data_IF_520429656488
#
_entry.id   IF_520429656488
#
_cell.length_a   1.000
_cell.length_b   1.000
_cell.length_c   1.000
_cell.angle_alpha   90.00
_cell.angle_beta   90.00
_cell.angle_gamma   90.00
#
_symmetry.space_group_name_H-M   'P 1'
#
loop_
_entity.id
_entity.type
_entity.pdbx_description
1 polymer ?
#
# COMPACT_ATOMS: atom_id res chain seq x y z
N UNK A 1 -22.31 32.74 10.66
CA UNK A 1 -20.84 33.54 10.54
C UNK A 1 -20.87 35.08 9.69
N UNK A 2 -21.02 35.41 9.15
CA UNK A 2 -21.17 36.72 8.29
C UNK A 2 -22.66 37.76 8.87
N UNK A 3 -23.61 36.96 9.66
CA UNK A 3 -24.17 37.98 10.84
C UNK A 3 -23.71 38.59 11.50
N UNK A 4 -23.11 37.54 12.05
CA UNK A 4 -21.75 37.79 13.36
C UNK A 4 -20.73 38.10 12.88
N UNK A 5 -20.17 38.89 12.16
CA UNK A 5 -19.17 39.64 11.98
C UNK A 5 -17.34 38.25 11.95
N UNK A 6 -17.99 36.86 11.28
CA UNK A 6 -17.00 36.38 11.69
C UNK A 6 -16.51 35.25 10.12
N UNK A 7 -16.78 35.93 9.37
CA UNK A 7 -16.68 35.67 8.11
C UNK A 7 -17.05 37.08 7.28
N UNK A 8 -16.69 37.17 5.85
CA UNK A 8 -16.42 38.13 5.16
C UNK A 8 -16.07 37.20 3.70
N UNK A 9 -16.96 37.69 2.42
CA UNK A 9 -16.42 37.39 1.17
C UNK A 9 -15.17 38.39 0.57
N UNK A 10 -14.55 37.47 0.14
CA UNK A 10 -13.09 38.31 -0.90
C UNK A 10 -12.82 37.69 -2.07
N UNK A 11 -12.75 38.94 -3.08
CA UNK A 11 -12.70 38.70 -4.24
C UNK A 11 -10.95 39.15 -5.00
N UNK A 12 -9.98 38.84 -3.57
CA UNK A 12 -8.61 38.71 -3.82
C UNK A 12 -7.97 37.81 -4.90
N UNK A 13 -6.94 37.94 -5.96
CA UNK A 13 -6.95 36.76 -6.77
C UNK A 13 -5.82 35.89 -5.38
N UNK A 14 -5.79 34.83 -6.27
CA UNK A 14 -4.99 33.52 -5.65
C UNK A 14 -3.63 33.77 -5.08
N UNK A 15 -2.40 34.82 -6.04
CA UNK A 15 -1.57 35.04 -5.83
C UNK A 15 -1.01 36.70 -4.94
N UNK A 16 -2.28 37.31 -5.02
CA UNK A 16 -2.20 38.48 -3.99
C UNK A 16 -2.46 37.81 -2.92
N UNK A 17 -3.70 37.05 -2.66
CA UNK A 17 -4.17 36.55 -1.20
C UNK A 17 -2.51 35.79 -0.76
N UNK A 18 -2.23 35.23 -1.15
CA UNK A 18 -1.24 34.24 -0.68
C UNK A 18 0.16 34.86 -0.37
N UNK A 19 0.66 36.07 -1.07
CA UNK A 19 1.50 37.38 -0.46
C UNK A 19 0.50 38.31 1.19
N UNK A 20 -0.31 38.18 0.96
CA UNK A 20 -1.12 39.25 2.01
C UNK A 20 -1.21 38.03 3.40
N UNK A 21 -1.50 36.94 3.26
CA UNK A 21 -1.48 35.80 3.94
C UNK A 21 -0.18 35.56 4.44
N UNK A 22 0.90 35.75 3.47
CA UNK A 22 2.83 35.77 4.33
C UNK A 22 2.69 36.75 4.70
N UNK A 23 2.47 38.00 4.16
CA UNK A 23 3.32 39.18 4.75
C UNK A 23 1.97 40.11 6.03
N UNK A 24 1.11 39.29 6.16
CA UNK A 24 0.23 39.59 7.57
C UNK A 24 -1.01 40.94 7.01
N UNK A 25 -1.07 41.06 5.67
CA UNK A 25 -1.69 42.11 5.19
C UNK A 25 -3.34 41.76 4.94
N UNK A 26 -4.14 42.75 5.38
CA UNK A 26 -5.27 42.51 5.70
C UNK A 26 -5.81 42.54 3.74
N UNK A 27 -6.95 42.16 3.60
CA UNK A 27 -7.45 42.28 2.48
C UNK A 27 -8.50 43.37 2.82
N UNK A 28 -8.39 44.12 1.39
CA UNK A 28 -9.63 45.41 1.73
C UNK A 28 -11.24 44.65 2.25
N UNK A 29 -11.47 43.44 1.48
CA UNK A 29 -12.65 43.34 1.35
C UNK A 29 -13.36 42.81 2.97
N UNK A 30 -12.03 42.62 3.91
CA UNK A 30 -12.50 42.34 5.06
C UNK A 30 -12.91 43.25 6.18
N UNK A 31 -13.01 44.65 5.49
CA UNK A 31 -14.06 46.17 6.09
C UNK A 31 -15.19 46.02 5.47
N UNK A 32 -15.27 44.81 4.98
CA UNK A 32 -17.27 45.33 4.39
C UNK A 32 -17.83 44.72 5.67
N UNK A 33 -19.25 45.34 5.31
CA UNK A 33 -20.02 45.36 6.59
C UNK A 33 -21.51 44.12 6.59
N UNK A 34 -21.49 43.32 7.41
CA UNK A 34 -22.41 42.16 7.63
C UNK A 34 -23.43 42.07 6.22
N UNK A 35 -23.84 43.33 5.76
CA UNK A 35 -25.50 43.26 4.76
C UNK A 35 -24.67 43.21 3.67
N UNK A 36 -23.25 44.07 2.74
CA UNK A 36 -22.36 43.90 1.73
C UNK A 36 -22.61 42.48 1.89
N UNK A 37 -21.93 41.93 2.95
CA UNK A 37 -21.06 40.76 2.40
C UNK A 37 -22.47 39.34 2.75
N UNK A 38 -23.36 39.70 2.73
CA UNK A 38 -24.56 38.37 2.91
C UNK A 38 -25.01 39.06 0.92
N UNK A 39 -24.99 40.45 0.74
CA UNK A 39 -25.79 40.19 -0.80
C UNK A 39 -24.85 39.80 -1.42
N UNK A 40 -23.68 39.60 -1.34
CA UNK A 40 -22.28 39.10 -2.30
C UNK A 40 -22.33 37.87 -2.16
N UNK A 41 -22.59 37.42 -0.83
CA UNK A 41 -22.74 35.53 -0.52
C UNK A 41 -23.70 34.91 -1.68
N UNK A 42 -25.06 35.77 -1.38
CA UNK A 42 -25.95 35.00 -1.72
C UNK A 42 -25.95 35.34 -3.52
N UNK A 43 -25.42 35.84 -4.25
CA UNK A 43 -24.76 35.67 -5.38
C UNK A 43 -23.79 34.89 -5.71
N UNK A 44 -22.90 34.67 -4.69
CA UNK A 44 -22.04 33.12 -4.97
C UNK A 44 -22.92 32.14 -5.01
N UNK A 45 -24.41 31.87 -4.15
CA UNK A 45 -24.91 30.84 -3.63
C UNK A 45 -25.52 31.15 -5.23
N UNK A 46 -25.87 32.07 -5.93
CA UNK A 46 -26.60 31.56 -7.34
C UNK A 46 -25.73 31.25 -8.28
N UNK A 47 -24.14 31.55 -8.10
CA UNK A 47 -23.36 31.41 -9.26
C UNK A 47 -22.98 32.77 -10.39
N UNK A 48 -23.58 33.51 -9.27
CA UNK A 48 -23.50 34.82 -10.31
C UNK A 48 -22.25 35.77 -10.04
N UNK A 49 -21.32 35.06 -8.70
CA UNK A 49 -19.91 36.22 -8.12
C UNK A 49 -19.13 34.56 -7.97
N UNK A 50 -18.64 34.25 -9.10
CA UNK A 50 -17.36 33.05 -9.21
C UNK A 50 -16.06 33.74 -8.52
N UNK A 51 -15.83 34.79 -9.08
CA UNK A 51 -14.66 35.53 -8.05
C UNK A 51 -14.25 35.59 -6.81
N UNK A 52 -15.31 35.64 -5.92
CA UNK A 52 -15.39 35.62 -4.84
C UNK A 52 -15.07 34.19 -4.09
N UNK A 53 -14.60 34.31 -2.97
CA UNK A 53 -14.51 33.51 -1.68
C UNK A 53 -15.31 33.36 -0.05
N UNK A 54 -15.92 32.86 0.32
CA UNK A 54 -16.18 32.98 1.48
C UNK A 54 -14.85 32.87 2.37
N UNK A 55 -14.09 33.87 3.63
CA UNK A 55 -13.37 33.77 4.49
C UNK A 55 -13.68 33.99 5.77
N UNK A 56 -12.80 33.01 6.86
CA UNK A 56 -13.12 33.12 8.50
C UNK A 56 -12.38 34.55 8.48
N UNK A 57 -13.29 35.28 9.49
CA UNK A 57 -12.53 36.44 9.83
C UNK A 57 -11.65 36.53 11.86
N UNK A 58 -10.33 35.82 11.70
CA UNK A 58 -9.64 35.47 12.64
C UNK A 58 -8.57 36.65 12.47
N UNK A 59 -7.57 36.24 12.39
CA UNK A 59 -6.25 37.23 12.65
C UNK A 59 -5.31 37.05 11.95
N UNK A 60 -5.32 37.67 11.13
CA UNK A 60 -4.14 38.29 9.96
C UNK A 60 -3.18 38.34 10.61
N UNK A 61 -2.65 38.52 12.03
CA UNK A 61 -1.47 38.75 12.80
C UNK A 61 -0.97 37.61 12.96
N UNK A 62 -1.99 36.90 13.35
CA UNK A 62 -1.12 35.16 13.54
C UNK A 62 0.18 34.60 13.68
N UNK A 63 0.63 34.12 14.10
CA UNK A 63 2.08 33.11 13.96
C UNK A 63 1.31 31.63 13.37
N UNK A 64 0.24 31.59 13.23
CA UNK A 64 0.07 30.32 12.81
C UNK A 64 -0.68 30.77 11.34
N UNK A 65 -0.07 30.71 9.90
CA UNK A 65 -1.00 30.61 8.53
C UNK A 65 -1.96 30.03 8.43
N UNK A 66 -1.93 29.21 9.41
CA UNK A 66 -3.82 28.68 9.49
C UNK A 66 -4.75 29.09 9.72
N UNK A 67 -4.58 30.34 10.77
CA UNK A 67 -5.14 31.59 11.54
C UNK A 67 -5.44 32.53 10.96
N UNK A 68 -4.60 32.75 9.58
CA UNK A 68 -4.92 33.57 8.69
C UNK A 68 -5.73 34.01 7.70
N UNK A 69 -6.99 34.28 8.40
CA UNK A 69 -8.46 34.88 8.02
C UNK A 69 -8.24 33.74 6.53
N UNK A 70 -8.11 32.15 7.14
CA UNK A 70 -8.83 31.03 6.33
C UNK A 70 -9.86 31.13 4.82
N UNK A 71 -9.77 30.29 4.15
CA UNK A 71 -10.91 30.15 2.91
C UNK A 71 -12.13 28.74 3.76
N UNK A 72 -13.30 29.34 3.74
CA UNK A 72 -14.23 28.35 4.17
C UNK A 72 -15.03 28.00 3.40
N UNK A 73 -14.89 28.36 1.94
CA UNK A 73 -15.97 28.24 0.75
C UNK A 73 -15.74 28.62 -0.19
N UNK A 74 -16.15 28.40 -1.34
CA UNK A 74 -15.44 28.85 -2.67
C UNK A 74 -16.72 28.07 -3.96
N UNK A 75 -17.24 28.78 -5.10
CA UNK A 75 -18.18 28.39 -6.07
C UNK A 75 -17.24 27.42 -6.67
N UNK A 76 -18.46 25.99 -7.03
CA UNK A 76 -17.03 25.12 -8.01
C UNK A 76 -18.52 24.46 -8.94
N UNK A 77 -18.01 24.89 -10.16
CA UNK A 77 -19.19 24.51 -11.58
C UNK A 77 -18.82 22.85 -12.13
N UNK A 78 -17.68 22.32 -11.09
CA UNK A 78 -17.71 20.49 -11.60
C UNK A 78 -18.76 19.91 -11.14
N UNK A 79 -19.63 19.15 -11.51
CA UNK A 79 -20.90 18.06 -11.62
C UNK A 79 -20.47 17.40 -10.51
N UNK A 80 -21.23 17.62 -9.33
CA UNK A 80 -20.93 16.47 -7.87
C UNK A 80 -20.80 15.05 -8.59
N UNK A 81 -20.52 14.29 -8.61
CA UNK A 81 -21.13 12.48 -8.90
C UNK A 81 -22.71 12.22 -8.24
N UNK A 82 -23.03 12.86 -7.10
CA UNK A 82 -24.17 12.30 -6.62
C UNK A 82 -25.46 12.82 -6.70
N UNK A 83 -25.04 14.49 -6.90
CA UNK A 83 -26.43 15.32 -6.68
C UNK A 83 -25.87 16.79 -7.94
N UNK A 84 -25.30 16.46 -8.82
CA UNK A 84 -25.18 16.71 -9.93
C UNK A 84 -24.71 18.44 -9.96
N UNK A 85 -26.04 19.44 -10.63
CA UNK A 85 -25.40 20.74 -10.53
C UNK A 85 -26.27 21.64 -9.19
N UNK A 86 -26.62 20.16 -8.45
CA UNK A 86 -27.96 21.08 -7.71
C UNK A 86 -27.17 22.42 -6.63
N UNK A 87 -26.04 22.06 -6.50
CA UNK A 87 -24.86 23.24 -5.05
C UNK A 87 -24.20 23.67 -6.21
N UNK A 88 -23.76 25.30 -6.40
CA UNK A 88 -22.64 25.56 -7.03
C UNK A 88 -21.62 26.05 -5.95
N UNK A 89 -21.54 26.39 -4.56
CA UNK A 89 -21.07 26.86 -3.81
C UNK A 89 -20.76 25.50 -2.53
N UNK A 90 -19.42 25.38 -2.45
CA UNK A 90 -18.61 24.25 -1.66
C UNK A 90 -18.08 24.75 -0.73
N UNK A 91 -18.06 24.07 0.70
CA UNK A 91 -17.32 24.55 1.92
C UNK A 91 -16.19 24.03 1.48
N UNK A 92 -14.57 24.14 1.81
CA UNK A 92 -13.34 23.51 1.95
C UNK A 92 -13.48 22.57 3.27
N UNK A 93 -12.34 21.60 3.25
CA UNK A 93 -11.94 20.44 4.12
C UNK A 93 -12.17 21.49 5.53
N UNK A 94 -11.50 22.80 5.72
CA UNK A 94 -11.59 22.71 7.17
C UNK A 94 -12.49 23.12 7.95
N UNK A 95 -12.97 23.96 7.07
CA UNK A 95 -15.13 23.99 7.66
C UNK A 95 -15.70 23.35 7.86
N UNK A 96 -15.85 22.16 6.82
CA UNK A 96 -16.93 21.26 6.62
C UNK A 96 -16.39 20.47 8.40
N UNK A 97 -15.39 19.71 8.08
CA UNK A 97 -15.29 18.72 8.87
C UNK A 97 -15.27 19.15 10.41
N UNK A 98 -14.93 20.39 10.88
CA UNK A 98 -15.53 20.47 12.45
C UNK A 98 -16.96 20.03 12.60
N UNK A 99 -17.70 20.65 11.78
CA UNK A 99 -19.45 20.66 11.47
C UNK A 99 -19.89 19.24 11.47
N UNK A 100 -19.53 18.57 10.53
CA UNK A 100 -19.55 17.30 10.07
C UNK A 100 -19.47 16.29 11.52
N UNK A 101 -18.11 16.06 11.91
CA UNK A 101 -17.94 15.94 12.92
C UNK A 101 -18.99 15.58 14.18
N UNK A 102 -19.32 17.43 14.54
CA UNK A 102 -20.10 17.46 15.57
C UNK A 102 -21.83 16.87 15.66
N UNK A 103 -21.82 17.05 13.97
CA UNK A 103 -23.65 16.62 13.89
C UNK A 103 -23.36 15.27 13.70
N UNK A 104 -22.57 14.42 13.26
CA UNK A 104 -22.58 12.87 13.56
C UNK A 104 -22.32 12.72 14.58
N UNK A 105 -21.92 12.90 15.83
CA UNK A 105 -21.47 13.08 17.30
C UNK A 105 -20.07 12.23 17.31
N UNK A 106 -19.21 12.63 16.77
CA UNK A 106 -17.56 12.19 17.07
C UNK A 106 -17.35 12.77 18.48
N UNK A 107 -16.60 11.56 18.87
CA UNK A 107 -16.16 11.73 20.31
C UNK A 107 -14.70 12.29 19.91
N UNK A 108 -14.15 11.70 19.20
CA UNK A 108 -12.52 11.50 18.92
C UNK A 108 -12.30 11.81 17.41
N UNK A 109 -11.96 12.72 17.37
CA UNK A 109 -11.35 12.91 15.80
C UNK A 109 -9.88 12.30 15.46
N UNK A 110 -9.74 11.53 14.61
CA UNK A 110 -8.36 10.88 14.55
C UNK A 110 -7.87 11.55 13.22
N UNK A 111 -6.20 12.44 13.20
CA UNK A 111 -5.86 13.28 12.28
C UNK A 111 -4.04 12.51 12.10
N UNK A 112 -3.95 12.82 11.09
CA UNK A 112 -1.77 12.34 10.77
C UNK A 112 -1.67 14.06 11.59
N UNK A 113 -0.64 14.18 11.87
CA UNK A 113 0.22 14.98 12.55
C UNK A 113 0.42 16.51 11.53
N UNK A 114 0.52 15.76 10.52
CA UNK A 114 0.69 16.96 8.96
C UNK A 114 -0.31 18.01 9.24
N UNK A 115 -1.27 17.57 9.90
CA UNK A 115 -3.12 18.80 10.33
C UNK A 115 -2.52 19.54 11.61
N UNK A 116 -1.75 19.52 12.18
CA UNK A 116 -1.59 19.91 13.79
C UNK A 116 -1.59 21.47 13.73
N UNK A 117 -0.82 22.34 12.70
CA UNK A 117 -1.25 23.80 12.30
C UNK A 117 -2.56 23.98 12.42
N UNK A 118 -3.35 22.85 12.05
CA UNK A 118 -4.79 23.43 11.71
C UNK A 118 -5.89 23.13 12.98
N UNK A 119 -5.30 22.50 13.76
CA UNK A 119 -6.17 22.22 15.22
C UNK A 119 -6.73 23.52 16.06
N UNK A 120 -5.74 24.53 15.74
CA UNK A 120 -6.60 25.76 16.32
C UNK A 120 -7.99 26.25 15.25
N UNK A 121 -7.38 26.24 14.33
CA UNK A 121 -8.78 26.67 13.45
C UNK A 121 -9.88 25.80 13.34
N UNK A 122 -9.97 23.96 13.30
CA UNK A 122 -10.36 23.46 13.98
C UNK A 122 -11.81 23.84 15.16
N UNK A 123 -11.18 24.05 16.13
CA UNK A 123 -11.73 24.43 17.32
C UNK A 123 -12.46 25.92 17.38
N UNK A 124 -12.01 26.58 16.41
CA UNK A 124 -12.19 28.13 16.05
C UNK A 124 -13.21 28.27 15.17
N UNK A 125 -13.85 27.11 14.49
CA UNK A 125 -15.41 26.92 13.31
C UNK A 125 -16.34 26.13 14.70
N UNK A 126 -15.84 25.54 15.76
CA UNK A 126 -16.37 24.78 16.83
C UNK A 126 -17.19 25.82 17.57
N UNK A 127 -16.06 26.79 18.17
CA UNK A 127 -16.77 28.20 19.11
C UNK A 127 -17.55 29.13 18.48
N UNK A 128 -17.02 29.33 17.06
CA UNK A 128 -17.93 30.38 16.13
C UNK A 128 -18.90 30.06 15.81
N UNK A 129 -19.34 28.48 15.77
CA UNK A 129 -21.11 28.00 15.95
C UNK A 129 -21.30 28.04 16.75
N UNK A 130 -20.73 27.73 17.88
CA UNK A 130 -21.55 27.90 19.32
C UNK A 130 -21.25 25.89 19.77
N UNK A 131 -20.52 25.46 19.00
CA UNK A 131 -20.40 24.02 19.14
C UNK A 131 -19.51 23.49 20.09
N UNK A 132 -20.12 22.33 21.06
CA UNK A 132 -18.82 21.77 21.64
C UNK A 132 -17.78 21.38 21.02
N UNK A 133 -16.42 21.34 22.02
CA UNK A 133 -15.55 20.98 21.44
C UNK A 133 -14.94 19.81 21.63
N UNK A 134 -14.85 18.33 20.71
CA UNK A 134 -14.51 17.25 21.21
C UNK A 134 -12.70 16.94 21.11
N UNK A 135 -12.53 15.93 21.14
CA UNK A 135 -11.02 15.49 21.63
C UNK A 135 -10.41 15.16 19.88
N UNK A 136 -9.40 15.85 19.61
CA UNK A 136 -8.49 15.60 18.56
C UNK A 136 -7.14 14.58 18.79
N UNK A 137 -7.21 13.88 18.30
CA UNK A 137 -6.08 12.64 18.65
C UNK A 137 -5.37 12.13 17.22
N UNK A 138 -4.03 12.85 17.23
CA UNK A 138 -3.18 13.18 16.34
C UNK A 138 -2.02 11.75 16.31
N UNK A 139 -1.47 11.22 15.26
CA UNK A 139 -0.87 10.16 14.92
C UNK A 139 0.20 10.32 13.71
N UNK A 140 1.41 9.49 13.43
CA UNK A 140 2.83 9.91 12.25
C UNK A 140 1.45 8.93 11.07
N UNK A 141 1.67 9.94 10.19
CA UNK A 141 1.50 8.99 8.67
C UNK A 141 2.78 7.39 8.80
N UNK A 142 2.19 6.40 8.13
CA UNK A 142 2.63 5.50 7.96
C UNK A 142 3.30 5.78 6.32
N UNK A 143 5.19 5.56 6.68
CA UNK A 143 6.41 5.50 5.56
C UNK A 143 6.80 4.35 5.03
N UNK A 144 7.04 3.75 4.09
CA UNK A 144 7.77 2.58 3.65
C UNK A 144 8.34 3.20 3.08
N UNK A 145 9.57 2.29 2.75
CA UNK A 145 11.20 2.47 2.44
C UNK A 145 10.99 2.19 0.48
N UNK A 146 11.13 2.78 -0.14
CA UNK A 146 11.11 2.68 -1.40
C UNK A 146 10.07 2.81 -2.19
N UNK A 147 8.82 3.43 -1.69
CA UNK A 147 7.31 3.24 -1.76
C UNK A 147 6.82 4.97 -2.21
N UNK A 148 6.38 4.64 -3.59
CA UNK A 148 5.42 5.78 -3.52
C UNK A 148 3.65 6.04 -3.06
N UNK A 149 3.90 6.90 -2.04
CA UNK A 149 2.18 6.37 -1.26
C UNK A 149 1.50 7.58 -2.13
N UNK A 150 2.02 8.45 -2.91
CA UNK A 150 1.48 9.73 -3.40
C UNK A 150 0.37 9.25 -4.47
N UNK A 151 -1.03 9.66 -4.25
CA UNK A 151 -1.85 9.39 -4.60
C UNK A 151 -1.89 9.92 -6.58
N UNK A 152 -1.77 11.34 -6.21
CA UNK A 152 -1.49 11.93 -8.06
C UNK A 152 -0.47 11.18 -8.34
N UNK A 153 0.83 10.67 -8.23
CA UNK A 153 2.04 10.54 -8.67
C UNK A 153 1.49 8.64 -9.19
N UNK A 154 0.61 7.98 -8.21
CA UNK A 154 -0.06 6.67 -8.87
C UNK A 154 -0.73 7.34 -9.91
N UNK A 155 -2.12 7.74 -9.68
CA UNK A 155 -2.77 8.00 -11.09
C UNK A 155 -2.16 8.12 -11.91
N UNK A 156 -0.79 9.39 -12.16
CA UNK A 156 -0.19 9.38 -13.26
C UNK A 156 0.28 7.88 -13.98
N UNK A 157 0.50 7.06 -13.01
CA UNK A 157 1.34 5.72 -13.50
C UNK A 157 -0.30 5.16 -14.39
N UNK A 158 -0.89 5.07 -13.65
CA UNK A 158 -2.29 4.42 -14.64
C UNK A 158 -3.00 4.95 -15.55
N UNK A 159 -2.92 6.23 -15.62
CA UNK A 159 -3.51 7.29 -16.87
C UNK A 159 -2.43 6.88 -18.27
N UNK A 160 -1.02 6.72 -17.83
CA UNK A 160 0.24 6.62 -18.88
C UNK A 160 0.28 5.44 -18.81
N UNK A 161 -0.88 4.10 -18.59
CA UNK A 161 -0.75 2.96 -18.97
C UNK A 161 0.60 1.92 -18.30
N UNK A 162 0.85 2.59 -17.82
CA UNK A 162 2.50 2.05 -16.94
C UNK A 162 2.07 0.71 -16.39
N UNK A 163 0.98 0.47 -15.96
CA UNK A 163 0.52 -0.48 -14.88
C UNK A 163 -0.95 -1.25 -15.20
N UNK A 164 -1.71 -1.84 -14.52
CA UNK A 164 -2.72 -2.26 -14.95
C UNK A 164 -4.43 -1.81 -14.82
N UNK A 165 -3.77 -1.02 -13.42
CA UNK A 165 -4.92 -0.43 -12.81
C UNK A 165 -3.79 0.34 -10.95
N UNK A 166 -5.25 0.40 -10.74
CA UNK A 166 -5.06 0.87 -9.03
C UNK A 166 -5.17 -0.71 -8.13
N UNK A 167 -4.91 -1.54 -8.62
CA UNK A 167 -4.99 -3.67 -8.11
C UNK A 167 -3.71 -3.95 -8.60
N UNK A 168 -3.02 -3.45 -9.46
CA UNK A 168 -1.70 -3.63 -9.80
C UNK A 168 -0.68 -4.22 -8.50
N UNK A 169 -0.56 -5.12 -8.72
CA UNK A 169 0.70 -5.87 -7.40
C UNK A 169 1.91 -4.91 -7.10
N UNK A 170 2.37 -4.26 -8.05
CA UNK A 170 3.12 -3.05 -8.05
C UNK A 170 2.86 -1.63 -6.64
N UNK A 171 1.73 -1.84 -6.97
CA UNK A 171 1.40 -0.81 -6.06
C UNK A 171 0.91 -0.83 -4.54
N UNK A 172 1.58 0.14 -3.83
CA UNK A 172 1.35 -0.29 -2.26
C UNK A 172 -0.42 0.64 -2.24
N UNK A 173 -1.31 0.20 -2.71
CA UNK A 173 -2.79 0.13 -2.82
C UNK A 173 -3.26 -1.30 -1.97
N UNK A 174 -4.10 -0.91 -0.77
CA UNK A 174 -5.05 -2.23 -0.57
C UNK A 174 -5.16 -3.37 -1.20
N UNK A 175 -5.45 -2.96 -2.37
CA UNK A 175 -5.81 -4.13 -3.65
C UNK A 175 -4.65 -4.54 -4.07
N UNK A 176 -3.57 -3.62 -4.63
CA UNK A 176 -2.27 -4.25 -4.63
C UNK A 176 -1.51 -4.75 -4.14
N UNK A 177 -1.38 -4.42 -3.18
CA UNK A 177 -0.91 -5.80 -2.01
C UNK A 177 -1.58 -6.76 -2.08
N UNK A 178 -2.97 -6.99 -1.44
CA UNK A 178 -3.95 -8.18 -1.69
C UNK A 178 -3.54 -8.82 -2.68
N UNK A 179 -3.39 -8.20 -4.12
CA UNK A 179 -3.20 -8.86 -5.06
C UNK A 179 -1.89 -9.84 -5.30
N UNK A 180 -1.29 -9.05 -4.31
CA UNK A 180 0.15 -9.88 -4.19
C UNK A 180 0.54 -11.29 -3.07
N UNK A 181 -0.17 -11.53 -2.84
CA UNK A 181 -0.66 -12.15 -1.97
C UNK A 181 -0.42 -12.23 0.42
N UNK A 182 -0.45 -10.69 -0.35
CA UNK A 182 -0.49 -10.11 1.19
C UNK A 182 -2.09 -10.54 1.88
N UNK A 183 -2.06 -10.72 3.06
CA UNK A 183 -3.50 -11.42 3.86
C UNK A 183 -4.24 -9.97 4.23
N UNK A 184 -5.50 -9.53 5.10
CA UNK A 184 -5.93 -8.27 5.07
C UNK A 184 -5.37 -8.62 6.60
N UNK A 185 -5.98 -9.73 7.25
CA UNK A 185 -5.61 -9.78 8.73
C UNK A 185 -3.28 -9.67 9.02
N UNK A 186 -3.14 -9.57 8.08
CA UNK A 186 -1.38 -8.91 8.21
C UNK A 186 -1.08 -7.33 8.16
N UNK A 187 -2.02 -6.87 6.97
CA UNK A 187 -2.17 -5.31 7.35
C UNK A 187 -2.80 -4.74 8.32
N UNK A 188 -3.75 -5.63 8.96
CA UNK A 188 -4.51 -5.65 10.49
C UNK A 188 -2.94 -5.28 11.54
N UNK A 189 -2.61 -6.23 11.69
CA UNK A 189 -1.79 -6.43 12.51
C UNK A 189 0.03 -5.50 12.51
N UNK A 190 -0.12 -5.53 11.05
CA UNK A 190 0.98 -4.54 10.78
C UNK A 190 0.71 -2.85 11.48
N UNK A 191 -0.47 -2.51 11.03
CA UNK A 191 -1.06 -1.61 11.67
C UNK A 191 -1.01 -1.21 13.37
N UNK A 192 -1.35 -2.42 13.77
CA UNK A 192 -1.54 -1.84 15.56
C UNK A 192 -0.42 -2.29 16.28
N UNK A 193 0.57 -2.92 15.51
CA UNK A 193 1.71 -2.59 15.76
C UNK A 193 2.55 -1.37 15.87
N UNK A 194 2.58 -0.58 14.89
CA UNK A 194 2.48 0.85 14.87
C UNK A 194 2.07 1.83 15.92
N UNK A 195 1.58 1.28 16.58
CA UNK A 195 0.59 2.01 17.59
C UNK A 195 -0.09 3.49 16.95
N UNK A 196 -0.38 4.75 17.82
CA UNK A 196 -1.08 5.96 17.81
C UNK A 196 0.39 6.71 18.02
N UNK A 197 1.30 6.38 17.70
CA UNK A 197 2.82 7.37 18.28
C UNK A 197 2.60 8.52 17.01
N UNK A 198 2.87 9.56 17.23
CA UNK A 198 3.03 11.01 16.50
C UNK A 198 4.29 11.08 15.84
N UNK A 199 5.37 10.23 16.26
CA UNK A 199 6.70 10.10 15.65
C UNK A 199 6.47 9.55 14.17
N UNK A 200 7.32 10.19 13.34
CA UNK A 200 7.46 9.75 11.62
C UNK A 200 8.28 8.91 11.79
N UNK A 201 8.04 7.61 11.32
CA UNK A 201 8.56 6.23 11.01
C UNK A 201 8.96 5.91 9.65
N UNK A 202 10.18 5.34 8.85
CA UNK A 202 9.93 5.17 7.52
C UNK A 202 10.05 3.22 8.27
N UNK A 203 9.24 2.58 7.54
CA UNK A 203 9.23 1.10 7.62
C UNK A 203 9.39 0.33 6.39
N UNK A 204 10.41 -0.57 6.51
CA UNK A 204 11.21 -1.67 6.32
C UNK A 204 9.70 -2.97 5.55
N UNK A 205 9.56 -3.36 4.02
CA UNK A 205 8.74 -4.07 3.63
C UNK A 205 8.64 -5.40 4.29
N UNK A 206 10.07 -5.89 5.13
CA UNK A 206 10.50 -6.77 5.53
C UNK A 206 9.63 -7.63 6.47
N UNK A 207 9.43 -6.85 8.03
CA UNK A 207 8.61 -6.77 8.69
C UNK A 207 7.22 -6.96 8.40
N UNK A 208 6.40 -6.79 7.64
CA UNK A 208 5.25 -6.84 6.99
C UNK A 208 5.55 -8.32 6.27
N UNK A 209 6.70 -8.56 5.24
CA UNK A 209 6.19 -10.18 5.01
C UNK A 209 6.27 -10.53 5.91
N UNK A 210 7.44 -10.46 7.07
CA UNK A 210 7.63 -11.37 8.07
C UNK A 210 5.81 -12.12 8.59
N UNK A 211 5.60 -11.34 8.84
CA UNK A 211 4.06 -11.00 9.87
C UNK A 211 2.71 -12.16 8.85
N UNK A 212 2.87 -11.38 7.26
CA UNK A 212 2.64 -12.51 6.10
C UNK A 212 2.65 -14.07 5.80
N UNK A 213 4.06 -14.22 6.77
CA UNK A 213 4.53 -15.40 5.93
C UNK A 213 4.37 -16.00 7.35
N UNK A 214 4.06 -15.48 8.62
CA UNK A 214 2.94 -16.51 9.65
C UNK A 214 1.82 -16.93 9.72
N UNK A 215 1.43 -16.00 9.32
CA UNK A 215 -0.21 -15.98 8.88
C UNK A 215 -0.42 -17.36 7.81
N UNK A 216 0.28 -16.93 6.28
CA UNK A 216 -0.35 -17.92 5.32
C UNK A 216 0.49 -19.25 5.50
N UNK A 217 1.98 -19.38 6.01
CA UNK A 217 2.60 -20.84 6.57
C UNK A 217 1.83 -21.95 6.73
N UNK A 218 0.58 -21.49 7.58
CA UNK A 218 0.22 -22.73 8.09
C UNK A 218 -0.96 -23.52 7.69
N UNK A 219 -1.55 -22.47 6.79
CA UNK A 219 -3.17 -22.45 5.85
C UNK A 219 -2.48 -22.87 4.36
N UNK A 220 -1.73 -22.05 3.83
CA UNK A 220 -1.38 -22.23 2.55
C UNK A 220 -0.71 -23.71 1.41
N UNK A 221 -0.99 -24.45 0.73
CA UNK A 221 -0.74 -25.33 -0.01
C UNK A 221 0.80 -25.43 -0.40
N UNK A 222 1.86 -25.58 -0.47
CA UNK A 222 2.92 -25.89 -1.06
C UNK A 222 3.24 -27.03 -1.97
N UNK A 223 3.66 -25.89 -3.16
CA UNK A 223 4.66 -26.65 -4.32
C UNK A 223 5.79 -26.03 -5.08
N UNK A 224 6.59 -27.29 -5.50
CA UNK A 224 7.46 -27.16 -5.84
C UNK A 224 7.66 -26.05 -7.45
N UNK A 225 8.57 -25.03 -7.62
CA UNK A 225 8.82 -24.10 -8.63
C UNK A 225 9.96 -24.52 -9.03
N UNK A 226 10.38 -24.47 -10.45
CA UNK A 226 11.86 -24.06 -10.94
C UNK A 226 11.67 -23.25 -11.65
N UNK A 227 12.79 -22.38 -12.38
CA UNK A 227 12.94 -21.21 -13.28
C UNK A 227 12.73 -21.54 -14.43
N UNK A 228 12.60 -21.48 -15.81
CA UNK A 228 12.46 -22.15 -16.97
C UNK A 228 13.69 -21.24 -17.44
N UNK A 229 13.89 -20.63 -17.44
CA UNK A 229 15.67 -19.83 -18.06
C UNK A 229 16.81 -20.68 -17.24
N UNK A 230 17.41 -21.03 -17.85
CA UNK A 230 18.60 -22.03 -17.58
C UNK A 230 18.21 -23.31 -16.51
N UNK A 231 16.82 -23.61 -16.92
CA UNK A 231 17.00 -25.24 -15.40
C UNK A 231 18.19 -25.80 -15.87
N UNK A 232 18.29 -26.31 -15.12
CA UNK A 232 19.54 -27.50 -15.11
C UNK A 232 18.71 -29.12 -14.79
N UNK A 233 19.62 -29.85 -15.94
CA UNK A 233 18.88 -31.02 -14.98
C UNK A 233 20.05 -32.01 -14.67
N UNK A 234 19.84 -32.87 -13.70
CA UNK A 234 20.29 -33.95 -13.17
C UNK A 234 20.07 -35.19 -13.51
N UNK A 235 20.72 -35.88 -14.43
CA UNK A 235 20.05 -37.25 -14.80
C UNK A 235 20.86 -37.97 -13.60
N UNK A 236 19.61 -38.97 -13.68
CA UNK A 236 19.51 -40.05 -12.39
C UNK A 236 19.71 -41.98 -12.75
N UNK A 237 21.33 -41.91 -13.18
CA UNK A 237 20.99 -42.63 -13.38
C UNK A 237 20.69 -44.44 -13.13
N UNK A 238 20.74 -44.62 -11.83
CA UNK A 238 20.11 -46.07 -11.42
C UNK A 238 18.46 -45.86 -11.15
N UNK A 239 17.76 -44.86 -11.60
CA UNK A 239 16.59 -44.68 -11.75
C UNK A 239 15.80 -44.99 -13.14
N UNK A 240 14.59 -45.69 -12.98
CA UNK A 240 13.64 -46.12 -13.87
C UNK A 240 13.41 -44.64 -15.12
N UNK A 241 13.60 -44.73 -16.35
CA UNK A 241 12.85 -43.05 -17.11
C UNK A 241 11.39 -43.45 -17.15
N UNK A 242 10.36 -44.35 -16.88
CA UNK A 242 9.22 -43.97 -16.56
C UNK A 242 8.87 -43.26 -15.26
N UNK A 243 8.50 -41.84 -15.50
CA UNK A 243 7.73 -41.45 -14.10
C UNK A 243 6.82 -42.58 -13.22
N UNK A 244 7.17 -42.33 -12.10
CA UNK A 244 6.43 -42.73 -10.90
C UNK A 244 5.86 -41.64 -9.87
N UNK A 245 4.38 -41.70 -9.75
CA UNK A 245 3.60 -40.82 -8.89
C UNK A 245 4.08 -41.63 -7.61
N UNK A 246 4.34 -40.59 -6.53
CA UNK A 246 3.98 -40.90 -5.04
C UNK A 246 3.18 -39.75 -4.64
N UNK A 247 2.76 -39.92 -3.56
CA UNK A 247 1.09 -38.94 -2.54
C UNK A 247 2.52 -38.36 -1.15
N UNK A 248 2.57 -36.90 -1.32
CA UNK A 248 2.99 -36.18 -0.24
C UNK A 248 1.72 -35.44 0.22
N UNK A 249 2.32 -35.29 1.49
CA UNK A 249 1.75 -33.77 2.30
C UNK A 249 1.56 -32.95 1.50
N UNK A 250 0.24 -32.05 1.28
CA UNK A 250 0.16 -30.66 0.79
C UNK A 250 1.45 -29.70 1.49
N UNK A 251 1.24 -29.97 2.58
CA UNK A 251 2.07 -28.96 3.74
C UNK A 251 2.73 -30.40 4.72
N UNK A 252 3.86 -30.14 5.65
CA UNK A 252 4.27 -30.95 6.77
C UNK A 252 3.71 -29.89 7.53
N UNK A 253 3.60 -29.14 7.99
CA UNK A 253 2.70 -28.21 9.29
C UNK A 253 1.27 -28.14 9.26
N UNK A 254 0.50 -29.11 8.34
CA UNK A 254 -0.96 -28.68 8.21
C UNK A 254 -1.11 -29.83 7.14
N UNK A 255 -0.90 -31.24 8.07
CA UNK A 255 -1.93 -32.07 7.29
C UNK A 255 -3.51 -32.29 6.74
N UNK A 256 -3.76 -31.26 7.47
CA UNK A 256 -5.46 -31.30 7.14
C UNK A 256 -5.34 -30.62 5.58
N UNK A 257 -4.36 -29.98 4.52
CA UNK A 257 -4.72 -29.17 3.57
C UNK A 257 -4.55 -30.82 2.52
N UNK A 258 -4.90 -32.27 3.06
CA UNK A 258 -4.59 -32.84 2.43
C UNK A 258 -3.37 -33.29 1.44
N UNK A 259 -3.10 -34.24 0.62
CA UNK A 259 -1.44 -34.48 -0.07
C UNK A 259 -1.77 -34.11 -1.69
N UNK A 260 -1.04 -34.19 -1.88
CA UNK A 260 -0.28 -33.91 -3.61
C UNK A 260 0.56 -35.06 -4.28
N UNK A 261 0.63 -35.29 -5.60
CA UNK A 261 1.18 -36.44 -6.45
C UNK A 261 2.66 -35.41 -6.26
N UNK A 262 3.52 -36.16 -5.96
CA UNK A 262 5.37 -35.75 -6.39
C UNK A 262 5.49 -36.73 -7.71
N UNK A 263 5.95 -36.34 -8.83
CA UNK A 263 6.11 -37.34 -9.53
C UNK A 263 7.79 -37.02 -9.66
N UNK A 264 7.89 -38.68 -9.92
CA UNK A 264 9.56 -38.81 -9.77
C UNK A 264 10.07 -39.79 -10.95
N UNK A 265 11.16 -38.83 -11.91
CA UNK A 265 11.46 -39.46 -12.87
C UNK A 265 13.25 -39.50 -12.92
N UNK A 266 13.93 -40.55 -14.34
CA UNK A 266 15.11 -39.96 -13.92
C UNK A 266 15.68 -39.23 -14.15
N UNK A 267 15.03 -38.08 -14.63
CA UNK A 267 15.70 -36.58 -14.43
C UNK A 267 14.60 -35.76 -13.60
N UNK A 268 15.81 -34.63 -13.31
CA UNK A 268 15.09 -34.01 -12.41
C UNK A 268 15.26 -32.41 -13.00
N UNK A 269 14.22 -31.26 -13.36
CA UNK A 269 14.94 -30.36 -13.24
C UNK A 269 14.93 -29.39 -11.77
N UNK A 270 15.93 -28.49 -11.71
CA UNK A 270 16.10 -27.94 -10.53
C UNK A 270 16.28 -26.50 -11.29
N UNK A 271 16.76 -25.45 -10.26
CA UNK A 271 17.43 -23.92 -10.27
C UNK A 271 18.55 -24.10 -10.82
N UNK A 272 19.05 -22.81 -12.18
CA UNK A 272 20.55 -22.52 -12.11
C UNK A 272 21.17 -21.94 -11.18
N UNK A 273 21.17 -21.31 -9.86
CA UNK A 273 21.49 -20.80 -8.92
C UNK A 273 22.08 -22.35 -7.85
N UNK A 274 20.49 -23.08 -8.01
CA UNK A 274 21.07 -23.92 -6.69
C UNK A 274 21.79 -24.94 -7.66
N UNK A 275 22.10 -24.91 -9.04
CA UNK A 275 22.84 -26.32 -9.15
C UNK A 275 24.48 -25.60 -9.55
N UNK A 276 24.57 -24.28 -9.56
CA UNK A 276 26.04 -23.51 -9.98
C UNK A 276 26.68 -23.37 -7.94
N UNK A 277 25.55 -23.01 -7.08
CA UNK A 277 26.40 -23.15 -6.01
C UNK A 277 25.87 -23.88 -4.70
N UNK A 278 25.33 -24.78 -4.91
CA UNK A 278 24.79 -25.69 -4.41
C UNK A 278 24.91 -27.56 -4.47
N UNK A 279 25.65 -27.70 -5.80
CA UNK A 279 25.69 -28.88 -6.28
C UNK A 279 27.06 -29.13 -6.47
N UNK A 280 28.01 -29.81 -5.89
CA UNK A 280 29.50 -30.23 -6.71
C UNK A 280 29.41 -31.68 -6.61
N UNK A 281 30.47 -32.10 -7.63
CA UNK A 281 30.95 -33.35 -8.26
C UNK A 281 31.09 -33.58 -6.67
N UNK A 282 31.14 -35.75 -6.45
CA UNK A 282 31.22 -35.96 -5.02
C UNK A 282 30.63 -35.44 -4.13
N UNK A 283 29.87 -34.58 -3.98
CA UNK A 283 28.98 -33.99 -2.70
C UNK A 283 27.93 -35.07 -2.82
N UNK A 284 26.93 -35.45 -2.01
CA UNK A 284 25.85 -35.46 -1.85
C UNK A 284 24.70 -34.18 -1.78
N UNK A 285 23.65 -34.00 -2.11
CA UNK A 285 22.66 -33.65 -2.16
C UNK A 285 21.09 -34.28 -1.94
N UNK A 286 20.19 -33.46 -1.05
CA UNK A 286 18.34 -34.36 -1.28
C UNK A 286 18.21 -33.11 -2.10
N UNK A 287 16.77 -34.13 -3.03
CA UNK A 287 15.88 -33.62 -4.19
C UNK A 287 15.10 -33.62 -2.44
N UNK A 288 14.49 -32.77 -2.19
CA UNK A 288 13.20 -32.62 -1.09
C UNK A 288 11.98 -33.12 -1.73
N UNK A 289 11.67 -33.88 -0.52
CA UNK A 289 10.64 -35.03 -0.62
C UNK A 289 11.15 -36.34 -1.21
N UNK A 290 12.19 -36.77 -1.64
CA UNK A 290 12.42 -38.05 -2.33
C UNK A 290 13.94 -38.51 -1.57
N UNK A 291 14.90 -37.60 -1.94
CA UNK A 291 15.85 -38.77 -1.18
C UNK A 291 17.19 -37.89 -1.32
N UNK A 292 18.51 -38.77 -0.99
CA UNK A 292 19.40 -38.34 -1.68
C UNK A 292 20.40 -38.72 -2.63
N UNK A 293 21.18 -38.12 -3.81
CA UNK A 293 21.55 -38.19 -5.03
C UNK A 293 23.05 -37.81 -4.68
N UNK A 294 23.89 -38.34 -5.03
CA UNK A 294 25.20 -38.81 -4.92
C UNK A 294 25.49 -38.30 -6.64
N UNK A 295 26.35 -37.05 -6.65
CA UNK A 295 26.83 -36.12 -7.91
C UNK A 295 28.20 -36.96 -8.54
N UNK A 296 27.83 -37.51 -9.55
CA UNK A 296 29.51 -37.63 -10.49
C UNK A 296 30.11 -36.55 -11.24
N UNK A 297 29.13 -35.92 -11.94
CA UNK A 297 29.34 -35.17 -12.85
C UNK A 297 28.56 -34.11 -12.99
N UNK A 298 29.42 -32.46 -12.95
CA UNK A 298 28.43 -31.25 -13.78
C UNK A 298 29.03 -30.79 -14.69
N UNK A 299 28.23 -30.41 -15.56
CA UNK A 299 29.00 -30.22 -17.02
C UNK A 299 28.01 -28.98 -17.34
N UNK A 300 29.15 -26.96 -17.73
CA UNK A 300 28.02 -26.16 -18.50
C UNK A 300 27.79 -26.27 -19.70
N UNK A 301 26.81 -25.89 -20.46
CA UNK A 301 26.46 -26.57 -22.07
C UNK A 301 26.10 -24.86 -22.20
N UNK A 302 26.00 -25.21 -23.54
CA UNK A 302 25.98 -23.80 -24.34
C UNK A 302 25.00 -23.03 -24.24
N UNK A 303 23.68 -23.20 -23.86
CA UNK A 303 22.51 -22.19 -23.26
C UNK A 303 22.84 -21.88 -21.99
N UNK A 304 23.57 -22.08 -21.27
CA UNK A 304 24.46 -21.89 -19.95
C UNK A 304 23.82 -22.40 -18.88
N UNK A 305 22.91 -23.35 -19.13
CA UNK A 305 22.74 -24.47 -17.79
C UNK A 305 23.61 -25.62 -17.40
N UNK A 306 22.96 -26.49 -16.44
CA UNK A 306 24.12 -27.12 -16.25
C UNK A 306 23.75 -28.76 -16.63
N UNK A 307 24.10 -29.78 -16.80
CA UNK A 307 23.80 -31.18 -17.41
C UNK A 307 24.97 -31.47 -16.01
N UNK A 308 23.95 -32.60 -15.56
CA UNK A 308 25.22 -33.20 -13.73
C UNK A 308 23.89 -34.81 -13.76
N UNK A 309 25.11 -35.30 -13.70
CA UNK A 309 25.00 -36.83 -13.66
C UNK A 309 24.89 -37.13 -12.18
N UNK A 310 24.23 -38.29 -11.83
CA UNK A 310 24.77 -39.00 -10.22
C UNK A 310 23.45 -40.15 -9.79
N UNK A 311 23.99 -41.10 -8.99
CA UNK A 311 22.89 -41.97 -8.43
C UNK A 311 22.38 -41.66 -7.41
N UNK A 312 20.79 -41.67 -7.16
CA UNK A 312 19.72 -41.68 -5.89
C UNK A 312 20.23 -42.97 -5.19
N UNK A 313 20.87 -42.69 -3.85
CA UNK A 313 20.89 -43.37 -2.96
C UNK A 313 19.61 -43.75 -1.88
N UNK A 314 19.17 -45.14 -2.41
CA UNK A 314 17.68 -45.51 -1.48
C UNK A 314 17.98 -45.35 0.21
N UNK A 315 19.04 -45.90 0.42
CA UNK A 315 19.28 -46.55 1.56
C UNK A 315 20.07 -45.41 2.77
N UNK A 316 20.21 -44.01 2.02
CA UNK A 316 20.70 -43.13 2.76
C UNK A 316 19.39 -42.21 3.11
N UNK A 317 19.54 -42.46 4.56
CA UNK A 317 18.48 -41.00 5.40
C UNK A 317 19.50 -40.43 6.35
N UNK A 318 20.47 -40.04 5.82
CA UNK A 318 21.21 -38.79 6.24
C UNK A 318 21.20 -37.57 5.75
N UNK A 319 19.81 -36.84 5.78
CA UNK A 319 19.31 -35.45 5.62
C UNK A 319 19.93 -34.62 5.73
N UNK A 320 21.03 -34.66 6.96
CA UNK A 320 21.01 -33.17 8.69
C UNK A 320 22.63 -32.37 7.53
N UNK A 321 23.36 -33.32 6.92
CA UNK A 321 24.42 -32.49 6.17
C UNK A 321 24.36 -32.46 4.70
N UNK A 322 23.35 -32.48 4.00
CA UNK A 322 23.18 -32.61 2.59
C UNK A 322 22.22 -31.13 2.14
N UNK A 323 22.85 -30.09 1.37
CA UNK A 323 21.96 -29.70 1.07
C UNK A 323 20.32 -29.72 0.01
N UNK A 324 19.76 -29.05 0.42
CA UNK A 324 18.35 -29.41 -0.14
C UNK A 324 17.51 -28.83 -1.19
N UNK A 325 17.42 -29.53 -2.10
CA UNK A 325 17.36 -29.07 -3.46
C UNK A 325 15.69 -29.28 -4.11
N UNK A 326 15.23 -27.29 -4.32
CA UNK A 326 14.02 -27.76 -5.01
C UNK A 326 14.12 -28.18 -6.54
N UNK A 327 13.11 -29.50 -7.05
CA UNK A 327 13.27 -29.60 -7.86
C UNK A 327 11.68 -30.25 -8.68
N UNK A 328 11.64 -30.19 -9.87
CA UNK A 328 10.60 -31.20 -10.69
C UNK A 328 11.08 -31.78 -11.37
N UNK A 329 10.55 -33.49 -11.49
CA UNK A 329 10.39 -34.64 -12.66
C UNK A 329 10.32 -33.76 -14.07
N UNK A 330 11.45 -34.07 -15.25
CA UNK A 330 11.40 -33.72 -16.24
C UNK A 330 10.20 -34.75 -17.16
N UNK A 331 9.54 -34.17 -18.18
CA UNK A 331 8.56 -35.48 -19.14
C UNK A 331 7.70 -35.70 -18.16
N UNK A 332 6.63 -34.83 -17.20
CA UNK A 332 5.65 -34.83 -16.58
C UNK A 332 4.70 -33.56 -17.13
N UNK A 333 3.41 -33.81 -16.12
CA UNK A 333 2.69 -32.55 -17.01
C UNK A 333 2.84 -31.00 -16.24
N UNK A 334 4.30 -30.37 -16.42
CA UNK A 334 4.64 -28.94 -15.79
C UNK A 334 3.67 -28.16 -16.49
N UNK A 335 3.40 -27.25 -15.44
CA UNK A 335 2.56 -25.97 -15.53
C UNK A 335 3.39 -24.83 -15.99
N UNK A 336 3.81 -24.03 -16.94
CA UNK A 336 4.57 -22.56 -17.08
C UNK A 336 2.92 -21.57 -16.10
N UNK A 337 3.77 -20.85 -15.08
CA UNK A 337 3.04 -19.66 -14.79
C UNK A 337 4.17 -18.76 -14.66
#
# INVERSE_FOLDING_TARGET
>A
MIKRGLAYVDNTDVETMRLQRRDRIESACRTFTPEQNLELFEKMLKGEADEYCLRAKIDMNSNNGCMRDPVLGRTNRTPHQRTGKKYTFYPTYDFACPIVDHLEGITHAMRTNEYADRIPQYYWVLEALGFPKHEIWEYSRLNLEYTCLSKRKLQWFVESKRVEGWNDPRFPTVRGVIRKGIRVETLTEFMLEQGPSKRSNLMEWEKLWAINKRIIDPICPRYSAVRVEKASRINIENIPAEPEAVSVPMSKLNLALGERPLWKSNVALIDFIDADTLVKVGEKITLMNWGNVLIKTKELQADGSYLITGDYLADDKDFKKTNKITWLADGTNLLKV
#
